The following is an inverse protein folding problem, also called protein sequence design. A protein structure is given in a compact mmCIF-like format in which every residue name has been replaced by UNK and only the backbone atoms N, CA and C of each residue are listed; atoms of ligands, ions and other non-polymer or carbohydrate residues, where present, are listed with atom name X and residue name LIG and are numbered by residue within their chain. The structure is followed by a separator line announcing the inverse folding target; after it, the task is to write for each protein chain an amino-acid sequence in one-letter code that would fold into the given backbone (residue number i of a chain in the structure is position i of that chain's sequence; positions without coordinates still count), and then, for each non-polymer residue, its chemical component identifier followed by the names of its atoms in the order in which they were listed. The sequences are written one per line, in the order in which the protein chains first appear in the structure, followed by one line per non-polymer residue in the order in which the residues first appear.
data_IF_780485675393
#
_entry.id   IF_780485675393
#
_cell.length_a   1.000
_cell.length_b   1.000
_cell.length_c   1.000
_cell.angle_alpha   90.00
_cell.angle_beta   90.00
_cell.angle_gamma   90.00
#
_symmetry.space_group_name_H-M   'P 1'
#
loop_
_entity.id
_entity.type
_entity.pdbx_description
1 polymer ?
#
# COMPACT_ATOMS: atom_id res chain seq x y z
N UNK A 1 28.61 7.59 -1.92
CA UNK A 1 27.42 6.82 -3.11
C UNK A 1 26.65 8.18 -2.54
N UNK A 2 25.60 8.68 -3.83
CA UNK A 2 24.37 9.59 -3.36
C UNK A 2 23.39 8.98 -2.67
N UNK A 3 22.77 10.08 -1.74
CA UNK A 3 21.55 9.50 -0.85
C UNK A 3 20.59 10.38 -1.22
N UNK A 4 18.92 10.62 -0.89
CA UNK A 4 17.94 11.60 -1.01
C UNK A 4 17.75 11.52 0.25
N UNK A 5 17.98 12.92 0.76
CA UNK A 5 17.62 12.92 2.49
C UNK A 5 16.40 13.93 2.27
N UNK A 6 15.19 13.58 3.22
CA UNK A 6 14.24 14.08 3.90
C UNK A 6 14.69 14.82 5.16
N UNK A 7 15.16 16.12 4.95
CA UNK A 7 15.78 16.81 6.45
C UNK A 7 14.55 17.42 7.25
N UNK A 8 13.73 17.90 6.96
CA UNK A 8 12.90 18.50 7.79
C UNK A 8 11.41 18.91 6.56
N UNK A 9 10.70 19.44 7.40
CA UNK A 9 9.66 19.89 6.21
C UNK A 9 9.44 20.72 5.52
N UNK A 10 9.15 20.24 4.10
CA UNK A 10 9.51 21.09 3.26
C UNK A 10 11.23 21.19 2.19
N UNK A 11 11.75 20.08 2.95
CA UNK A 11 13.17 20.33 2.30
C UNK A 11 14.19 18.84 2.41
N UNK A 12 13.98 18.81 0.88
CA UNK A 12 15.11 17.62 0.66
C UNK A 12 16.44 18.25 -0.19
N UNK A 13 17.20 17.30 0.39
CA UNK A 13 18.80 17.47 -0.09
C UNK A 13 19.55 16.23 -0.43
N UNK A 14 20.54 16.08 -1.76
CA UNK A 14 21.21 15.27 -1.49
C UNK A 14 22.30 15.16 -0.81
N UNK A 15 22.93 13.73 -0.51
CA UNK A 15 23.87 13.69 0.45
C UNK A 15 24.86 12.66 0.01
N UNK A 16 26.19 12.60 0.52
CA UNK A 16 27.22 11.51 -0.05
C UNK A 16 27.36 10.55 1.08
N UNK A 17 27.08 9.89 1.35
CA UNK A 17 27.19 8.64 2.50
C UNK A 17 28.16 7.45 2.28
N UNK A 18 28.54 6.63 2.81
CA UNK A 18 29.28 5.50 2.28
C UNK A 18 28.60 4.67 1.81
N UNK A 19 29.26 3.51 1.25
CA UNK A 19 28.72 2.43 0.58
C UNK A 19 28.57 1.53 1.66
N UNK A 20 27.64 0.43 2.34
CA UNK A 20 27.14 -0.49 3.13
C UNK A 20 28.01 -1.71 2.99
N UNK A 21 28.27 -2.34 3.92
CA UNK A 21 28.75 -3.57 3.76
C UNK A 21 28.10 -4.81 4.60
N UNK A 22 27.58 -5.64 3.65
CA UNK A 22 26.25 -6.65 4.09
C UNK A 22 27.11 -7.41 5.60
N UNK A 23 26.18 -7.79 6.69
CA UNK A 23 26.56 -8.69 7.36
C UNK A 23 26.17 -9.65 7.13
N UNK A 24 27.08 -10.80 7.98
CA UNK A 24 26.76 -12.27 7.31
C UNK A 24 25.45 -12.69 7.30
N UNK A 25 24.11 -12.41 8.05
CA UNK A 25 22.82 -13.13 7.51
C UNK A 25 22.01 -11.55 6.49
N UNK A 26 23.02 -10.70 6.00
CA UNK A 26 22.50 -9.46 5.28
C UNK A 26 22.69 -9.78 3.53
N UNK A 27 22.34 -9.48 2.41
CA UNK A 27 22.62 -9.23 1.54
C UNK A 27 22.73 -7.52 0.65
N UNK A 28 23.96 -7.21 -0.05
CA UNK A 28 24.06 -5.82 -0.59
C UNK A 28 23.27 -5.93 -1.52
N UNK A 29 22.41 -4.88 -1.74
CA UNK A 29 21.47 -4.54 -2.84
C UNK A 29 21.65 -3.51 -3.62
N UNK A 30 21.94 -3.63 -4.97
CA UNK A 30 21.73 -2.57 -5.74
C UNK A 30 20.76 -2.01 -6.25
N UNK A 31 20.05 -0.70 -5.61
CA UNK A 31 18.62 0.08 -6.14
C UNK A 31 18.93 -0.25 -7.75
N UNK A 32 18.07 -0.57 -8.22
CA UNK A 32 17.56 -0.30 -9.75
C UNK A 32 16.34 0.79 -10.21
N UNK A 33 15.08 -0.17 -9.24
CA UNK A 33 13.97 1.39 -9.00
C UNK A 33 13.74 1.46 -7.69
N UNK A 34 13.00 2.70 -7.59
CA UNK A 34 12.62 3.23 -6.47
C UNK A 34 11.29 3.53 -6.53
N UNK A 35 10.24 2.99 -6.09
CA UNK A 35 8.87 3.80 -6.52
C UNK A 35 8.84 5.40 -5.15
N UNK A 36 8.27 6.30 -5.51
CA UNK A 36 7.53 7.65 -4.67
C UNK A 36 6.06 7.68 -4.51
N UNK A 37 6.24 7.09 -3.12
CA UNK A 37 4.86 6.80 -2.45
C UNK A 37 4.10 8.15 -2.21
N UNK A 38 3.07 7.97 -2.10
CA UNK A 38 1.97 9.01 -1.12
C UNK A 38 2.93 9.52 0.20
N UNK A 39 3.30 8.70 0.69
CA UNK A 39 3.70 8.65 2.24
C UNK A 39 4.48 9.55 2.02
N UNK A 40 5.56 9.63 1.14
CA UNK A 40 6.89 10.50 1.50
C UNK A 40 6.04 12.23 0.79
N UNK A 41 5.88 12.09 0.08
CA UNK A 41 5.10 13.21 -0.41
C UNK A 41 4.33 14.53 1.03
N UNK A 42 3.62 13.18 1.34
CA UNK A 42 3.15 13.77 2.63
C UNK A 42 3.88 13.68 3.87
N UNK A 43 5.02 13.17 3.96
CA UNK A 43 6.23 13.48 4.82
C UNK A 43 6.76 14.62 4.53
N UNK A 44 7.23 14.77 2.97
CA UNK A 44 7.66 16.23 2.81
C UNK A 44 6.88 17.33 2.91
N UNK A 45 5.70 17.40 3.36
CA UNK A 45 4.36 18.13 3.41
C UNK A 45 4.29 18.64 4.92
N UNK A 46 4.78 17.37 5.80
CA UNK A 46 4.69 17.83 7.35
C UNK A 46 2.98 17.07 7.82
N UNK A 47 2.57 16.08 6.73
CA UNK A 47 1.35 15.78 7.06
C UNK A 47 1.42 13.69 7.22
N UNK A 48 2.38 13.64 7.44
CA UNK A 48 2.31 11.95 8.26
C UNK A 48 3.35 12.08 8.93
N UNK A 49 2.69 12.32 9.97
CA UNK A 49 2.85 12.24 11.50
C UNK A 49 3.86 10.70 12.21
N UNK A 50 3.86 10.01 11.11
CA UNK A 50 5.03 9.03 11.52
C UNK A 50 6.41 9.04 11.30
N UNK A 51 6.35 10.05 10.12
CA UNK A 51 7.49 10.29 9.30
C UNK A 51 8.74 11.07 10.31
N UNK A 52 9.99 10.54 10.61
CA UNK A 52 11.08 11.07 11.58
C UNK A 52 12.22 11.91 10.11
N UNK A 53 12.50 12.91 10.36
CA UNK A 53 13.67 13.79 10.38
C UNK A 53 15.00 13.91 11.08
N UNK A 54 15.81 13.77 10.49
CA UNK A 54 15.95 13.86 9.26
C UNK A 54 15.93 12.05 8.72
N UNK A 55 15.56 11.91 7.32
CA UNK A 55 15.63 10.31 7.06
C UNK A 55 15.87 10.36 5.43
N UNK A 56 16.53 8.87 5.05
CA UNK A 56 16.09 9.09 3.28
C UNK A 56 15.38 8.38 3.36
N UNK A 57 14.67 8.84 2.01
CA UNK A 57 13.44 8.18 1.84
C UNK A 57 13.04 7.06 0.63
N UNK A 58 12.27 6.12 0.71
CA UNK A 58 11.96 5.06 -0.23
C UNK A 58 11.53 3.96 0.46
N UNK A 59 10.93 3.07 0.20
CA UNK A 59 10.36 1.58 0.39
C UNK A 59 9.67 1.19 -0.52
N UNK A 60 9.50 1.06 -1.95
CA UNK A 60 8.87 0.21 -3.08
C UNK A 60 9.84 -0.11 -3.65
N UNK A 61 10.36 -1.26 -3.50
CA UNK A 61 11.84 -1.12 -4.43
C UNK A 61 12.38 -2.39 -5.25
N UNK A 62 12.34 -2.43 -6.36
CA UNK A 62 13.07 -2.96 -7.17
C UNK A 62 14.78 -3.03 -7.42
N UNK A 63 15.63 -4.43 -6.62
CA UNK A 63 16.72 -4.18 -6.49
C UNK A 63 17.98 -5.46 -7.04
N UNK A 64 18.99 -5.42 -7.29
CA UNK A 64 19.73 -6.73 -7.78
C UNK A 64 20.65 -6.83 -6.99
N UNK A 65 20.75 -8.36 -5.98
CA UNK A 65 21.59 -8.45 -4.86
C UNK A 65 23.01 -8.34 -5.84
N UNK A 66 24.33 -7.62 -5.28
CA UNK A 66 25.45 -7.51 -5.63
C UNK A 66 26.92 -8.50 -5.09
N UNK A 67 26.17 -8.00 -3.47
CA UNK A 67 27.05 -9.14 -2.66
C UNK A 67 26.83 -9.69 -1.51
N UNK A 68 26.50 -10.54 -1.35
CA UNK A 68 25.72 -11.69 0.19
C UNK A 68 26.78 -11.42 1.76
N UNK A 69 26.41 -11.45 2.37
CA UNK A 69 27.32 -12.20 3.88
C UNK A 69 27.12 -13.72 4.15
N UNK A 70 27.66 -14.40 5.06
CA UNK A 70 28.63 -15.91 4.69
C UNK A 70 27.10 -16.67 5.12
N UNK A 71 25.98 -16.37 5.71
CA UNK A 71 24.99 -17.23 6.13
C UNK A 71 24.17 -16.89 5.33
N UNK A 72 23.82 -15.98 4.01
CA UNK A 72 22.36 -15.60 2.95
C UNK A 72 23.06 -17.14 2.35
N UNK A 73 21.51 -18.06 1.85
CA UNK A 73 21.48 -19.02 1.31
C UNK A 73 21.87 -18.90 -0.38
N UNK A 74 22.27 -20.41 -0.92
CA UNK A 74 22.54 -20.61 -2.10
C UNK A 74 21.76 -19.88 -3.25
N UNK A 75 20.36 -20.27 -2.99
CA UNK A 75 19.42 -19.78 -3.39
C UNK A 75 19.32 -18.43 -4.18
N UNK A 76 19.73 -17.37 -3.21
CA UNK A 76 19.69 -16.30 -3.32
C UNK A 76 21.34 -15.58 -3.98
N UNK A 77 21.38 -15.83 -5.47
CA UNK A 77 22.59 -15.73 -6.22
C UNK A 77 23.01 -13.96 -6.44
N UNK A 78 23.99 -13.38 -6.23
CA UNK A 78 24.62 -12.50 -7.20
C UNK A 78 23.80 -12.37 -8.27
N UNK A 79 23.49 -11.26 -8.61
CA UNK A 79 22.94 -10.79 -9.93
C UNK A 79 21.14 -10.88 -9.86
N UNK A 80 20.97 -12.04 -8.99
CA UNK A 80 19.59 -12.06 -9.05
C UNK A 80 18.29 -10.56 -8.86
N UNK A 81 17.47 -10.32 -9.41
CA UNK A 81 16.47 -9.20 -9.34
C UNK A 81 15.30 -9.94 -8.11
N UNK A 82 15.28 -8.77 -7.33
CA UNK A 82 14.38 -9.03 -5.86
C UNK A 82 13.56 -7.56 -5.58
N UNK A 83 12.69 -7.85 -4.75
CA UNK A 83 12.16 -6.68 -4.24
C UNK A 83 12.55 -7.23 -2.84
N UNK A 84 11.79 -6.21 -2.01
CA UNK A 84 12.01 -6.85 -0.50
C UNK A 84 10.56 -6.32 0.50
N UNK A 85 10.98 -6.74 1.84
CA UNK A 85 9.67 -6.49 2.75
C UNK A 85 10.46 -5.16 3.40
N UNK A 86 9.67 -4.12 3.79
CA UNK A 86 10.06 -2.60 4.27
C UNK A 86 9.88 -2.55 5.66
N UNK A 87 9.47 -3.35 6.30
CA UNK A 87 8.79 -3.29 7.83
C UNK A 87 9.87 -3.81 8.63
N UNK A 88 10.31 -3.39 9.73
CA UNK A 88 11.23 -4.00 11.00
C UNK A 88 9.78 -4.02 12.08
N UNK A 89 9.32 -5.20 12.16
CA UNK A 89 8.72 -5.19 13.52
C UNK A 89 9.28 -5.74 15.31
N UNK A 90 8.90 -5.52 16.00
CA UNK A 90 9.35 -6.14 17.49
C UNK A 90 9.27 -7.30 17.47
N UNK A 91 8.48 -8.25 17.27
CA UNK A 91 8.59 -9.56 16.93
C UNK A 91 7.56 -9.78 18.95
N UNK A 92 7.26 -9.14 19.24
CA UNK A 92 6.82 -9.02 20.69
C UNK A 92 6.02 -8.40 21.32
N UNK A 93 5.24 -7.45 20.71
CA UNK A 93 3.72 -6.74 20.56
C UNK A 93 2.83 -7.85 20.36
N UNK A 94 1.36 -7.42 21.20
CA UNK A 94 0.16 -8.08 20.57
C UNK A 94 -0.21 -8.43 19.10
N UNK A 95 0.44 -7.52 18.12
CA UNK A 95 0.26 -8.04 16.84
C UNK A 95 1.24 -8.90 16.38
N UNK A 96 2.33 -8.96 16.88
CA UNK A 96 3.78 -9.73 16.19
C UNK A 96 3.19 -11.03 16.70
N UNK A 97 2.62 -11.01 17.83
CA UNK A 97 2.61 -12.80 18.69
C UNK A 97 1.52 -13.10 17.97
N UNK A 98 0.62 -12.04 17.61
CA UNK A 98 -0.81 -12.95 16.72
C UNK A 98 -0.36 -12.97 15.59
N UNK A 99 0.73 -13.29 15.17
CA UNK A 99 1.23 -13.33 13.56
C UNK A 99 0.93 -11.85 12.76
N UNK A 100 0.71 -10.93 12.99
CA UNK A 100 0.53 -9.90 12.42
C UNK A 100 1.57 -8.42 13.05
N UNK A 101 2.67 -8.76 12.13
CA UNK A 101 3.86 -8.01 11.97
C UNK A 101 3.85 -6.57 11.10
N UNK A 102 2.55 -6.80 10.19
CA UNK A 102 2.52 -5.53 9.49
C UNK A 102 1.78 -4.74 10.63
N UNK A 103 1.21 -4.69 11.79
CA UNK A 103 0.27 -4.21 12.71
C UNK A 103 1.18 -4.02 13.48
N UNK A 104 2.45 -4.24 13.73
CA UNK A 104 3.10 -4.19 14.88
C UNK A 104 3.14 -2.73 15.59
N UNK A 105 3.22 -2.39 16.99
CA UNK A 105 2.78 -1.27 17.49
C UNK A 105 4.48 -0.37 17.37
N UNK A 106 5.54 -0.72 17.31
CA UNK A 106 6.89 0.22 16.87
C UNK A 106 7.55 -0.30 15.62
N UNK A 107 6.19 -0.50 14.78
CA UNK A 107 7.27 -1.10 13.26
C UNK A 107 8.29 0.05 12.80
N UNK A 108 9.10 -0.30 12.09
CA UNK A 108 9.47 1.26 11.37
C UNK A 108 9.94 0.76 9.99
N UNK A 109 9.49 1.20 9.50
CA UNK A 109 9.01 1.75 7.93
C UNK A 109 10.38 1.82 7.51
N UNK A 110 11.15 1.57 6.76
CA UNK A 110 11.99 1.85 5.79
C UNK A 110 11.42 2.63 4.98
N UNK A 111 12.12 4.23 4.62
CA UNK A 111 11.68 5.37 4.67
C UNK A 111 10.97 6.31 5.23
N UNK A 112 10.59 5.62 5.81
CA UNK A 112 9.99 6.51 7.61
C UNK A 112 10.70 6.56 8.95
N UNK A 113 10.53 5.50 9.63
CA UNK A 113 11.50 5.30 10.44
C UNK A 113 12.62 4.93 10.63
N UNK A 114 13.41 4.32 9.55
CA UNK A 114 14.61 3.84 9.21
C UNK A 114 15.23 4.14 7.98
N UNK A 115 16.12 4.57 7.66
CA UNK A 115 16.78 4.98 6.22
C UNK A 115 16.40 3.93 4.91
N UNK A 116 16.04 4.69 4.00
CA UNK A 116 15.43 4.38 2.91
C UNK A 116 16.05 3.59 1.91
N UNK A 117 15.71 3.33 0.56
CA UNK A 117 16.09 2.99 -0.94
C UNK A 117 15.82 3.75 -1.64
N UNK A 118 16.01 5.85 -1.82
CA UNK A 118 16.40 6.37 -2.43
C UNK A 118 17.90 6.89 -2.18
N UNK A 119 19.04 5.67 -2.64
CA UNK A 119 19.95 5.78 -2.52
C UNK A 119 20.50 4.20 -3.78
N UNK A 120 21.47 4.50 -3.88
CA UNK A 120 22.53 3.21 -4.97
C UNK A 120 22.40 2.23 -4.16
N UNK A 121 23.16 1.99 -3.03
CA UNK A 121 23.35 0.47 -2.54
C UNK A 121 22.29 0.75 -0.76
N UNK A 122 22.02 -0.47 -0.48
CA UNK A 122 21.13 -0.73 0.80
C UNK A 122 21.71 -2.04 1.02
N UNK A 123 21.47 -2.58 2.28
CA UNK A 123 21.19 -4.24 2.97
C UNK A 123 20.37 -4.05 3.35
N UNK A 124 20.05 -5.40 3.24
CA UNK A 124 18.49 -6.48 3.69
C UNK A 124 19.04 -7.52 4.33
N UNK A 125 18.48 -7.93 5.32
CA UNK A 125 18.31 -9.47 5.93
C UNK A 125 17.50 -10.38 5.10
N UNK A 126 18.13 -11.39 4.59
CA UNK A 126 17.97 -12.27 3.44
C UNK A 126 16.54 -12.89 3.44
N UNK A 127 15.96 -12.70 4.61
CA UNK A 127 14.85 -13.49 4.72
C UNK A 127 13.52 -11.81 4.49
N UNK A 128 14.56 -11.16 4.39
CA UNK A 128 12.86 -9.84 4.05
C UNK A 128 13.11 -9.70 2.45
N UNK A 129 14.16 -10.53 1.17
CA UNK A 129 14.17 -10.25 -0.05
C UNK A 129 13.93 -11.44 -0.86
N UNK A 130 12.41 -11.06 -1.64
CA UNK A 130 12.26 -11.91 -2.11
C UNK A 130 12.61 -11.82 -3.94
N UNK A 131 13.34 -12.60 -4.08
CA UNK A 131 13.71 -13.40 -5.49
C UNK A 131 12.34 -13.13 -6.44
N UNK A 132 12.94 -12.55 -7.97
CA UNK A 132 11.55 -12.92 -8.89
C UNK A 132 13.03 -12.98 -10.55
N UNK A 133 12.65 -14.14 -11.32
CA UNK A 133 13.52 -14.49 -12.75
C UNK A 133 12.63 -13.66 -13.44
N UNK A 134 11.28 -12.91 -13.48
CA UNK A 134 10.23 -13.46 -14.64
C UNK A 134 9.71 -11.76 -14.58
N UNK A 135 10.30 -10.85 -13.46
CA UNK A 135 9.44 -9.94 -12.88
C UNK A 135 10.97 -8.49 -13.65
N UNK A 136 10.65 -7.50 -14.25
CA UNK A 136 11.82 -6.30 -14.40
C UNK A 136 11.86 -5.28 -12.86
N UNK A 137 12.72 -4.97 -12.82
CA UNK A 137 12.78 -4.29 -11.71
C UNK A 137 11.92 -3.48 -11.55
N UNK A 138 11.09 -2.96 -12.45
CA UNK A 138 10.24 -1.51 -12.25
C UNK A 138 8.91 -2.98 -11.69
N UNK A 139 8.53 -3.85 -12.10
CA UNK A 139 7.78 -4.54 -11.72
C UNK A 139 7.87 -4.87 -10.03
N UNK A 140 8.88 -5.47 -9.57
CA UNK A 140 9.35 -5.30 -8.56
C UNK A 140 9.52 -4.27 -7.69
N UNK A 141 9.00 -3.10 -7.87
CA UNK A 141 8.77 -2.12 -7.45
C UNK A 141 7.69 -1.69 -7.04
N UNK A 142 6.62 -1.91 -7.78
CA UNK A 142 5.21 -2.42 -7.86
C UNK A 142 4.76 -3.44 -6.71
N UNK A 143 5.35 -4.05 -6.29
CA UNK A 143 5.13 -5.19 -5.48
C UNK A 143 4.76 -4.74 -4.03
N UNK A 144 5.43 -3.58 -3.41
CA UNK A 144 5.17 -3.46 -2.10
C UNK A 144 3.92 -2.87 -2.11
N UNK A 145 3.83 -1.29 -2.89
CA UNK A 145 2.11 -1.15 -2.85
C UNK A 145 0.70 -1.66 -3.30
N UNK A 146 1.20 -2.54 -4.05
CA UNK A 146 0.12 -3.57 -4.46
C UNK A 146 -0.11 -4.31 -3.61
N UNK A 147 1.28 -4.58 -2.74
CA UNK A 147 0.68 -5.81 -1.03
C UNK A 147 -0.49 -5.09 -0.22
N UNK A 148 -0.31 -3.55 -0.39
CA UNK A 148 -1.17 -2.84 0.64
C UNK A 148 -3.12 -3.35 0.23
N UNK A 149 -3.13 -3.01 -0.82
CA UNK A 149 -4.76 -3.22 -1.43
C UNK A 149 -5.14 -4.66 -1.58
N UNK A 150 -3.85 -5.61 -1.85
CA UNK A 150 -4.03 -6.99 -1.56
C UNK A 150 -4.46 -7.62 0.13
N UNK A 151 -3.77 -7.29 0.50
CA UNK A 151 -4.28 -6.66 2.40
C UNK A 151 -5.45 -6.56 2.64
N UNK A 152 -5.83 -5.41 2.35
CA UNK A 152 -7.13 -4.57 2.29
C UNK A 152 -8.22 -6.01 1.85
N UNK A 153 -8.39 -6.53 0.40
CA UNK A 153 -9.05 -7.10 0.38
C UNK A 153 -9.56 -8.49 1.57
N UNK A 154 -8.10 -9.02 1.68
CA UNK A 154 -8.10 -10.19 2.99
C UNK A 154 -8.80 -9.71 4.21
N UNK A 155 -8.31 -8.57 4.47
CA UNK A 155 -8.64 -7.47 5.94
C UNK A 155 -10.84 -7.48 5.52
N UNK A 156 -10.84 -7.77 4.17
CA UNK A 156 -12.39 -6.85 3.92
C UNK A 156 -13.25 -8.75 4.11
N UNK A 157 -12.54 -9.82 3.68
CA UNK A 157 -13.10 -11.17 3.52
C UNK A 157 -13.25 -11.63 2.54
N UNK A 158 -13.20 -10.62 1.17
CA UNK A 158 -14.22 -10.40 0.02
C UNK A 158 -14.06 -11.88 -0.28
N UNK A 159 -15.04 -11.77 -1.21
CA UNK A 159 -15.23 -13.66 -1.73
C UNK A 159 -15.83 -13.06 -3.13
N UNK A 160 -15.82 -14.51 -3.79
CA UNK A 160 -16.68 -14.28 -5.46
C UNK A 160 -17.65 -13.87 -5.43
N UNK A 161 -18.94 -14.03 -3.83
CA UNK A 161 -20.38 -13.85 -4.23
C UNK A 161 -20.36 -11.53 -3.86
N UNK A 162 -19.30 -11.37 -3.61
CA UNK A 162 -19.29 -9.67 -3.01
C UNK A 162 -19.03 -8.82 -4.41
N UNK A 163 -20.17 -8.12 -3.86
CA UNK A 163 -19.90 -6.40 -4.89
C UNK A 163 -19.32 -5.37 -3.82
N UNK A 164 -17.77 -5.41 -4.32
CA UNK A 164 -16.73 -4.31 -4.27
C UNK A 164 -16.83 -3.40 -4.89
N UNK A 165 -17.17 -2.00 -4.09
CA UNK A 165 -16.29 -0.87 -4.15
C UNK A 165 -15.39 -0.50 -4.04
N UNK A 166 -14.42 0.38 -4.73
CA UNK A 166 -12.95 0.70 -4.22
C UNK A 166 -12.82 1.91 -4.55
N UNK A 167 -12.99 2.83 -3.67
CA UNK A 167 -13.19 4.28 -3.61
C UNK A 167 -11.45 4.76 -3.83
N UNK A 168 -10.93 5.18 -4.85
CA UNK A 168 -9.55 5.67 -5.20
C UNK A 168 -9.02 4.64 -5.98
N UNK A 169 -8.62 4.84 -7.26
CA UNK A 169 -8.12 4.03 -8.25
C UNK A 169 -6.59 4.87 -8.54
N UNK A 170 -5.72 5.13 -7.28
CA UNK A 170 -4.23 5.14 -7.27
C UNK A 170 -3.56 3.65 -7.13
N UNK A 171 -1.97 3.64 -6.97
CA UNK A 171 -1.73 2.21 -6.93
C UNK A 171 -2.22 1.63 -5.97
N UNK A 172 -2.34 1.65 -4.82
CA UNK A 172 -3.01 0.93 -3.66
C UNK A 172 -4.31 0.52 -3.96
N UNK A 173 -4.56 1.02 -4.09
CA UNK A 173 -6.27 0.94 -4.78
C UNK A 173 -6.79 0.28 -5.92
N UNK A 174 -5.73 0.23 -7.07
CA UNK A 174 -5.50 -0.91 -7.92
C UNK A 174 -4.95 -2.10 -7.63
N UNK A 175 -4.28 -2.36 -6.60
CA UNK A 175 -4.04 -3.43 -5.87
C UNK A 175 -4.88 -4.14 -5.22
N UNK A 176 -6.11 -3.51 -4.92
CA UNK A 176 -7.32 -3.54 -4.26
C UNK A 176 -8.57 -4.28 -5.43
N UNK A 177 -8.12 -3.52 -6.42
CA UNK A 177 -9.09 -3.85 -7.66
C UNK A 177 -8.75 -5.01 -7.74
N UNK A 178 -7.21 -5.17 -8.40
CA UNK A 178 -6.65 -6.72 -9.16
C UNK A 178 -6.64 -7.60 -8.12
N UNK A 179 -6.68 -7.51 -6.65
CA UNK A 179 -7.09 -8.59 -5.64
C UNK A 179 -8.23 -8.96 -5.92
N UNK A 180 -9.42 -8.45 -5.73
CA UNK A 180 -10.92 -8.64 -5.55
C UNK A 180 -11.01 -9.09 -6.78
N UNK A 181 -10.86 -8.97 -8.26
CA UNK A 181 -11.23 -9.76 -9.59
C UNK A 181 -10.70 -10.28 -9.25
N UNK A 182 -9.61 -11.13 -8.92
CA UNK A 182 -8.67 -12.67 -8.76
C UNK A 182 -9.53 -13.07 -8.17
N UNK A 183 -10.17 -12.49 -6.97
CA UNK A 183 -10.96 -13.42 -6.23
C UNK A 183 -12.40 -14.15 -6.89
N UNK A 184 -12.78 -13.63 -8.12
CA UNK A 184 -14.22 -13.49 -8.67
C UNK A 184 -15.07 -12.41 -8.42
N UNK A 185 -14.96 -11.26 -7.36
CA UNK A 185 -15.40 -10.56 -6.78
C UNK A 185 -16.53 -9.67 -8.14
N UNK A 186 -17.47 -9.12 -7.67
CA UNK A 186 -17.95 -8.12 -9.05
C UNK A 186 -17.54 -7.19 -8.78
N UNK A 187 -16.67 -6.07 -9.13
CA UNK A 187 -15.25 -4.87 -8.23
C UNK A 187 -16.28 -4.01 -9.10
N UNK A 188 -16.28 -2.66 -8.74
CA UNK A 188 -16.93 -1.35 -9.28
C UNK A 188 -15.65 -0.51 -8.71
N UNK A 189 -15.10 0.20 -9.57
CA UNK A 189 -14.02 1.10 -9.38
C UNK A 189 -14.27 2.42 -9.75
N UNK A 190 -13.56 3.82 -8.35
CA UNK A 190 -14.98 4.75 -8.35
C UNK A 190 -13.18 5.38 -7.90
N UNK A 191 -12.91 6.29 -9.43
CA UNK A 191 -12.12 7.20 -9.10
C UNK A 191 -12.72 9.11 -9.85
N UNK A 192 -11.48 10.22 -9.49
CA UNK A 192 -11.92 11.23 -10.42
C UNK A 192 -11.61 11.65 -11.63
N UNK A 193 -10.13 10.25 -11.96
CA UNK A 193 -9.26 10.59 -12.78
C UNK A 193 -9.82 9.13 -13.88
N UNK A 194 -10.42 9.54 -14.64
CA UNK A 194 -10.70 8.54 -16.22
C UNK A 194 -9.78 7.61 -16.40
N UNK A 195 -8.16 8.18 -16.22
CA UNK A 195 -7.52 8.02 -16.96
C UNK A 195 -6.62 6.54 -16.21
N UNK A 196 -6.85 6.65 -14.44
CA UNK A 196 -6.59 5.01 -13.58
C UNK A 196 -8.08 4.35 -13.47
N UNK A 197 -9.59 5.07 -14.15
CA UNK A 197 -10.60 3.90 -14.47
C UNK A 197 -10.17 3.13 -15.90
N UNK A 198 -9.87 3.43 -16.73
CA UNK A 198 -9.31 2.98 -17.86
C UNK A 198 -8.34 1.87 -17.76
N UNK A 199 -7.61 2.34 -16.59
CA UNK A 199 -6.42 1.28 -15.71
C UNK A 199 -7.13 -0.17 -15.41
N UNK A 200 -7.91 0.27 -13.97
CA UNK A 200 -8.94 0.02 -13.44
C UNK A 200 -9.73 -1.40 -14.67
N UNK A 201 -10.36 -0.73 -15.36
CA UNK A 201 -11.28 -1.39 -16.76
C UNK A 201 -10.44 -2.86 -17.44
N UNK A 202 -8.90 -2.32 -17.87
CA UNK A 202 -7.90 -3.05 -18.10
C UNK A 202 -7.64 -4.47 -17.22
N UNK A 203 -7.95 -3.94 -15.83
CA UNK A 203 -7.77 -5.27 -14.65
C UNK A 203 -8.63 -6.32 -15.05
N UNK A 204 -10.11 -5.84 -14.99
CA UNK A 204 -11.26 -6.53 -15.25
C UNK A 204 -12.14 -6.08 -14.27
N UNK A 205 -12.24 -5.08 -14.46
CA UNK A 205 -13.70 -4.66 -13.42
C UNK A 205 -14.43 -4.40 -13.83
N UNK A 206 -15.76 -4.79 -13.13
CA UNK A 206 -17.58 -4.79 -13.75
C UNK A 206 -18.26 -3.75 -13.71
N UNK A 207 -17.97 -2.46 -13.45
CA UNK A 207 -18.41 -1.01 -13.17
C UNK A 207 -17.34 -0.26 -13.23
N UNK A 208 -17.27 0.92 -13.77
CA UNK A 208 -16.46 2.37 -13.45
C UNK A 208 -17.38 3.69 -12.72
N UNK A 209 -16.85 4.44 -11.98
CA UNK A 209 -17.96 5.32 -11.57
C UNK A 209 -17.34 6.36 -11.64
N UNK A 210 -17.34 7.89 -12.46
CA UNK A 210 -16.47 8.82 -12.03
C UNK A 210 -17.45 9.63 -11.05
N UNK A 211 -17.18 10.38 -9.92
CA UNK A 211 -18.30 11.30 -8.76
C UNK A 211 -18.22 12.64 -9.33
N UNK A 212 -17.27 12.52 -10.26
CA UNK A 212 -16.98 14.21 -10.78
C UNK A 212 -18.57 14.48 -11.65
N UNK A 213 -18.92 13.35 -12.67
CA UNK A 213 -20.05 13.89 -13.70
C UNK A 213 -21.29 12.72 -13.40
N UNK A 214 -20.95 11.90 -12.36
CA UNK A 214 -22.21 10.81 -11.55
C UNK A 214 -22.53 10.90 -10.18
N UNK A 215 -24.00 11.12 -10.11
CA UNK A 215 -24.14 10.36 -9.04
C UNK A 215 -23.58 9.20 -8.41
N UNK A 216 -22.71 9.36 -7.37
CA UNK A 216 -21.99 8.36 -6.74
C UNK A 216 -23.51 7.42 -5.81
N UNK A 217 -24.15 7.76 -5.36
CA UNK A 217 -25.25 7.56 -4.61
C UNK A 217 -26.21 6.19 -5.54
N UNK A 218 -26.62 7.11 -6.97
CA UNK A 218 -27.89 6.99 -7.41
C UNK A 218 -27.03 5.63 -8.47
N UNK A 219 -25.61 5.54 -9.19
CA UNK A 219 -24.97 4.82 -9.52
C UNK A 219 -24.73 3.73 -8.92
N UNK A 220 -24.48 3.33 -7.63
CA UNK A 220 -24.31 2.36 -7.01
C UNK A 220 -25.67 1.52 -6.73
N UNK A 221 -27.12 2.30 -6.15
CA UNK A 221 -28.19 1.57 -6.33
C UNK A 221 -28.57 0.87 -7.59
N UNK A 222 -28.12 1.44 -8.31
CA UNK A 222 -28.30 0.99 -10.42
C UNK A 222 -27.89 -0.14 -10.41
N UNK A 223 -26.14 -0.32 -9.93
CA UNK A 223 -25.40 -1.31 -10.36
C UNK A 223 -25.74 -3.02 -8.97
N UNK A 224 -26.28 -2.10 -8.09
CA UNK A 224 -26.27 -2.98 -6.64
C UNK A 224 -27.72 -3.56 -6.68
N UNK A 225 -28.74 -2.48 -7.62
CA UNK A 225 -30.31 -3.01 -7.02
C UNK A 225 -31.06 -2.69 -5.71
N UNK A 226 -30.43 -1.15 -5.57
CA UNK A 226 -30.87 -1.16 -4.66
C UNK A 226 -30.01 -1.48 -2.98
N UNK A 227 -29.13 -2.58 -3.44
CA UNK A 227 -28.52 -3.30 -1.78
C UNK A 227 -27.37 -2.55 -1.43
N UNK A 228 -26.42 -1.65 -2.07
CA UNK A 228 -25.36 -1.02 -1.70
C UNK A 228 -24.26 -1.97 -2.20
N UNK A 229 -23.10 -1.96 -2.09
CA UNK A 229 -21.76 -2.71 -2.38
C UNK A 229 -21.55 -3.78 -0.84
N UNK A 230 -21.53 -4.84 -0.85
CA UNK A 230 -20.83 -5.36 0.22
C UNK A 230 -20.17 -5.69 1.41
N UNK A 231 -19.31 -5.23 0.56
CA UNK A 231 -17.52 -4.70 0.62
C UNK A 231 -17.56 -2.97 -0.03
N UNK A 232 -16.83 -1.87 1.02
CA UNK A 232 -15.90 -0.68 0.57
C UNK A 232 -15.13 -0.30 0.70
N UNK A 233 -14.02 -0.56 -0.07
CA UNK A 233 -12.12 -0.25 0.24
C UNK A 233 -12.09 1.16 -0.18
N UNK A 234 -11.99 1.71 1.14
CA UNK A 234 -11.76 3.14 1.20
C UNK A 234 -9.69 3.69 0.83
N UNK A 235 -9.57 3.97 -0.63
CA UNK A 235 -7.95 4.31 -0.75
C UNK A 235 -7.70 5.43 -0.81
N UNK A 236 -8.05 6.41 -0.74
CA UNK A 236 -7.73 7.73 -1.00
C UNK A 236 -7.52 8.53 0.61
N UNK A 237 -8.38 8.61 1.63
CA UNK A 237 -7.95 9.23 2.96
C UNK A 237 -8.67 10.67 3.11
N UNK A 238 -9.93 10.90 2.72
CA UNK A 238 -10.21 11.87 2.71
C UNK A 238 -11.54 11.69 3.45
N UNK A 239 -12.21 12.71 4.48
CA UNK A 239 -13.16 12.89 5.11
C UNK A 239 -14.21 12.58 4.79
N UNK A 240 -14.67 13.21 2.95
CA UNK A 240 -15.48 12.56 1.96
C UNK A 240 -15.66 11.58 2.08
N UNK A 241 -14.60 10.45 1.56
CA UNK A 241 -14.88 9.18 0.83
C UNK A 241 -15.11 8.67 1.71
N UNK A 242 -14.42 8.83 3.63
CA UNK A 242 -14.58 7.85 4.42
C UNK A 242 -16.26 7.80 4.99
N UNK A 243 -16.64 9.15 4.97
CA UNK A 243 -18.24 8.98 5.11
C UNK A 243 -19.37 8.34 4.04
N UNK A 244 -18.56 8.96 2.85
CA UNK A 244 -19.47 7.87 1.67
C UNK A 244 -19.19 6.49 1.62
N UNK A 245 -18.37 5.95 2.08
CA UNK A 245 -17.56 4.91 2.09
C UNK A 245 -19.12 3.53 3.81
N UNK A 246 -19.16 4.67 4.47
CA UNK A 246 -20.11 4.25 5.40
C UNK A 246 -21.69 4.68 4.89
N UNK A 247 -21.73 5.39 4.36
CA UNK A 247 -23.36 5.93 3.78
C UNK A 247 -24.04 4.77 2.45
N UNK A 248 -22.75 4.57 1.90
CA UNK A 248 -23.00 3.59 0.63
C UNK A 248 -23.20 2.34 1.35
N UNK A 249 -22.34 1.81 2.22
CA UNK A 249 -21.79 0.22 2.10
C UNK A 249 -23.26 -0.41 2.50
N UNK A 250 -23.61 -1.36 1.95
CA UNK A 250 -24.74 -2.38 1.94
C UNK A 250 -25.08 -2.90 3.79
N UNK A 251 -26.46 -2.80 4.14
CA UNK A 251 -26.59 -3.74 5.52
C UNK A 251 -25.74 -5.16 5.75
N UNK A 252 -24.97 -5.21 6.85
CA UNK A 252 -24.26 -6.32 6.68
C UNK A 252 -22.95 -5.94 6.48
N UNK A 253 -22.65 -5.03 5.93
CA UNK A 253 -21.63 -4.94 4.72
C UNK A 253 -20.36 -4.28 5.59
N UNK A 254 -19.20 -4.52 4.69
CA UNK A 254 -17.82 -4.20 5.52
C UNK A 254 -17.03 -3.17 4.94
N UNK A 255 -16.55 -1.90 5.53
CA UNK A 255 -15.70 -0.67 5.41
C UNK A 255 -14.47 -1.16 5.34
N UNK A 256 -13.37 -1.13 4.53
CA UNK A 256 -12.03 -1.19 4.67
C UNK A 256 -11.24 0.35 4.35
N UNK A 257 -10.53 0.76 5.53
CA UNK A 257 -10.29 1.78 5.27
C UNK A 257 -8.28 1.98 5.24
N UNK A 258 -7.67 2.30 4.32
CA UNK A 258 -6.36 2.12 3.53
C UNK A 258 -5.76 3.74 3.36
N UNK A 259 -6.57 4.56 2.86
CA UNK A 259 -6.60 5.90 2.80
C UNK A 259 -6.22 6.52 4.19
N UNK A 260 -5.35 7.60 4.01
CA UNK A 260 -4.79 7.76 5.38
C UNK A 260 -5.15 9.28 5.62
N UNK A 261 -6.76 9.42 6.57
CA UNK A 261 -7.08 10.21 6.93
C UNK A 261 -6.31 11.36 7.66
N UNK A 262 -6.03 12.70 7.05
CA UNK A 262 -4.85 13.91 7.62
C UNK A 262 -5.66 14.68 9.31
N UNK A 263 -7.05 14.48 9.19
CA UNK A 263 -7.76 15.17 10.17
C UNK A 263 -9.05 14.13 10.95
N UNK A 264 -9.48 14.12 12.00
CA UNK A 264 -10.45 13.37 12.62
C UNK A 264 -11.66 13.28 11.56
N UNK A 265 -12.35 12.34 11.11
CA UNK A 265 -13.73 12.17 10.41
C UNK A 265 -15.02 12.19 11.26
N UNK A 266 -15.78 12.52 10.94
CA UNK A 266 -16.89 12.85 12.29
C UNK A 266 -18.15 11.82 10.82
N UNK A 267 -18.63 10.93 12.05
CA UNK A 267 -19.92 9.74 11.24
C UNK A 267 -21.24 9.78 11.84
N UNK A 268 -22.31 9.92 11.04
CA UNK A 268 -23.50 9.36 11.64
C UNK A 268 -23.05 7.88 12.25
N UNK A 269 -23.07 8.07 13.25
CA UNK A 269 -22.44 6.54 14.20
C UNK A 269 -24.08 5.63 14.31
N UNK A 270 -25.28 6.22 14.03
CA UNK A 270 -26.54 5.70 13.82
C UNK A 270 -26.86 4.63 12.83
N UNK A 271 -25.45 5.28 11.68
CA UNK A 271 -25.50 4.02 10.40
C UNK A 271 -25.04 2.72 10.99
N UNK A 272 -24.06 2.30 12.11
CA UNK A 272 -23.25 1.61 12.24
C UNK A 272 -24.18 0.20 13.20
N UNK A 273 -24.94 0.95 13.75
CA UNK A 273 -26.06 0.14 14.48
C UNK A 273 -27.30 -0.49 13.69
N UNK A 274 -27.75 0.56 12.55
CA UNK A 274 -28.50 0.50 11.74
C UNK A 274 -28.45 -0.32 10.60
N UNK A 275 -27.35 -0.42 10.13
CA UNK A 275 -26.94 -1.50 9.14
C UNK A 275 -25.64 -2.33 9.51
N UNK A 276 -25.40 -2.82 10.75
CA UNK A 276 -24.89 -3.71 11.54
C UNK A 276 -23.25 -4.17 10.46
N UNK A 277 -23.01 -2.48 10.46
CA UNK A 277 -21.82 -2.90 9.36
C UNK A 277 -20.18 -2.94 10.27
N UNK A 278 -19.41 -3.73 9.46
CA UNK A 278 -17.87 -4.06 10.38
C UNK A 278 -17.00 -2.82 9.12
N UNK A 279 -16.21 -2.04 10.42
CA UNK A 279 -14.95 -1.36 9.75
C UNK A 279 -13.41 -2.00 9.78
#
# INVERSE_FOLDING_TARGET
MKALFLTEVGKSEVREIPKPSPKSGEVLLEVGKVGFCGGDLNGFKGLFPLQEYPNILGHEVGATIVEKGTEVPDHLSLGTRVTLYPYLACSTCVACRKGRPNACKTNKTMGVRRPGAMTRYITAPWQDVFPSEKLSLQELALAEPLTVGFHAVSRGKVTAEDRVAVIGCGIVGLGAVASAVNRGAQVIAIDLDDSKLEVAQKIGVAHTINPSRDNLHDRLQEITQGDGPDVIIEAVGSPMTYRSAVEEVAFLGRVVCIGYAKAPVEFNTSLFVQKEIEI
#
